data_IF_013635093189
#
_entry.id   IF_013635093189
#
_cell.length_a   1.000
_cell.length_b   1.000
_cell.length_c   1.000
_cell.angle_alpha   90.00
_cell.angle_beta   90.00
_cell.angle_gamma   90.00
#
_symmetry.space_group_name_H-M   'P 1'
#
loop_
_entity.id
_entity.type
_entity.pdbx_description
1 polymer ?
#
# COMPACT_ATOMS: atom_id res chain seq x y z
N UNK A 1 88.72 -98.32 -6.86
CA UNK A 1 88.60 -96.83 -6.36
C UNK A 1 87.55 -95.94 -7.18
N UNK A 2 85.96 -97.07 -7.92
CA UNK A 2 84.83 -96.92 -8.44
C UNK A 2 83.93 -96.69 -7.22
N UNK A 3 83.84 -97.23 -6.52
CA UNK A 3 82.59 -97.32 -5.20
C UNK A 3 82.15 -95.99 -4.84
N UNK A 4 83.41 -95.04 -4.53
CA UNK A 4 83.61 -93.85 -3.86
C UNK A 4 83.16 -92.89 -4.71
N UNK A 5 83.76 -92.91 -5.95
CA UNK A 5 83.04 -92.22 -7.15
C UNK A 5 81.54 -92.04 -7.45
N UNK A 6 80.74 -92.83 -7.60
CA UNK A 6 79.33 -93.33 -7.22
C UNK A 6 78.45 -93.01 -6.25
N UNK A 7 79.17 -93.26 -4.88
CA UNK A 7 78.13 -92.88 -3.56
C UNK A 7 78.67 -91.31 -3.95
N UNK A 8 79.42 -90.12 -4.15
CA UNK A 8 79.83 -88.83 -4.37
C UNK A 8 78.49 -88.38 -5.41
N UNK A 9 78.44 -89.10 -6.37
CA UNK A 9 77.58 -88.54 -7.58
C UNK A 9 76.11 -88.88 -6.72
N UNK A 10 75.34 -90.18 -6.16
CA UNK A 10 74.37 -90.44 -5.62
C UNK A 10 74.06 -88.88 -4.42
N UNK A 11 75.07 -88.59 -3.49
CA UNK A 11 74.88 -87.46 -2.59
C UNK A 11 75.23 -86.25 -3.63
N UNK A 12 75.26 -85.97 -4.37
CA UNK A 12 75.49 -84.72 -5.44
C UNK A 12 74.43 -84.87 -5.95
N UNK A 13 73.45 -85.57 -6.73
CA UNK A 13 72.36 -86.19 -7.27
C UNK A 13 71.04 -85.51 -6.27
N UNK A 14 70.96 -86.42 -4.67
CA UNK A 14 70.05 -85.93 -3.75
C UNK A 14 70.13 -84.28 -3.33
N UNK A 15 71.48 -84.06 -3.49
CA UNK A 15 71.32 -82.54 -3.26
C UNK A 15 71.26 -81.30 -4.29
N UNK A 16 70.87 -82.08 -5.18
CA UNK A 16 70.78 -81.15 -6.48
C UNK A 16 69.22 -80.95 -6.55
N UNK A 17 68.36 -82.39 -6.45
CA UNK A 17 67.04 -82.79 -6.19
C UNK A 17 66.58 -81.92 -5.26
N UNK A 18 67.06 -81.72 -4.19
CA UNK A 18 66.56 -80.86 -2.51
C UNK A 18 66.50 -79.59 -2.88
N UNK A 19 67.70 -79.25 -3.66
CA UNK A 19 68.05 -77.36 -4.08
C UNK A 19 66.95 -77.01 -5.16
N UNK A 20 66.59 -78.09 -5.90
CA UNK A 20 65.74 -77.71 -7.04
C UNK A 20 64.24 -77.80 -6.24
N UNK A 21 63.78 -78.88 -5.24
CA UNK A 21 62.94 -78.58 -4.74
C UNK A 21 62.66 -77.50 -4.16
N UNK A 22 63.35 -76.81 -3.14
CA UNK A 22 63.58 -75.95 -2.29
C UNK A 22 63.07 -74.04 -3.11
N UNK A 23 63.74 -74.24 -3.96
CA UNK A 23 63.63 -73.24 -5.17
C UNK A 23 62.53 -73.27 -6.14
N UNK A 24 61.75 -74.28 -6.12
CA UNK A 24 60.63 -74.63 -6.35
C UNK A 24 59.22 -74.08 -5.30
N UNK A 25 59.78 -74.67 -4.39
CA UNK A 25 58.97 -74.13 -3.28
C UNK A 25 58.61 -72.56 -2.91
N UNK A 26 59.98 -71.94 -2.61
CA UNK A 26 60.40 -70.63 -2.59
C UNK A 26 59.34 -69.83 -3.76
N UNK A 27 59.50 -70.71 -5.16
CA UNK A 27 58.57 -70.23 -6.13
C UNK A 27 57.60 -70.08 -6.19
N UNK A 28 56.80 -71.11 -5.84
CA UNK A 28 55.33 -71.21 -5.26
C UNK A 28 55.03 -70.45 -4.21
N UNK A 29 55.55 -69.91 -3.50
CA UNK A 29 55.13 -69.14 -2.01
C UNK A 29 55.33 -67.72 -2.28
N UNK A 30 56.42 -67.16 -2.97
CA UNK A 30 56.37 -66.29 -4.18
C UNK A 30 55.15 -65.86 -4.61
N UNK A 31 54.25 -67.02 -5.79
CA UNK A 31 53.38 -66.70 -6.45
C UNK A 31 52.28 -66.49 -6.16
N UNK A 32 51.95 -67.49 -4.45
CA UNK A 32 50.70 -67.56 -3.95
C UNK A 32 50.63 -66.21 -3.12
N UNK A 33 51.77 -65.30 -2.80
CA UNK A 33 52.18 -63.79 -1.93
C UNK A 33 51.64 -62.78 -3.23
N UNK A 34 51.87 -63.10 -4.39
CA UNK A 34 51.66 -62.32 -5.67
C UNK A 34 49.87 -62.32 -5.91
N UNK A 35 49.48 -63.77 -5.84
CA UNK A 35 47.80 -63.65 -5.81
C UNK A 35 47.30 -63.00 -4.54
N UNK A 36 47.69 -63.38 -3.45
CA UNK A 36 46.97 -62.54 -1.91
C UNK A 36 47.19 -60.98 -2.13
N UNK A 37 48.05 -60.64 -2.89
CA UNK A 37 48.43 -59.31 -3.19
C UNK A 37 47.30 -58.14 -4.22
N UNK A 38 47.43 -59.42 -5.33
CA UNK A 38 45.97 -58.92 -6.30
C UNK A 38 44.87 -58.99 -5.85
N UNK A 39 44.60 -59.85 -4.91
CA UNK A 39 42.95 -60.00 -4.42
C UNK A 39 42.68 -58.93 -2.98
N UNK A 40 43.99 -58.98 -2.46
CA UNK A 40 43.50 -57.20 -1.90
C UNK A 40 43.88 -56.15 -2.10
N UNK A 41 44.19 -55.79 -3.11
CA UNK A 41 44.34 -54.91 -4.42
C UNK A 41 42.71 -54.65 -4.89
N UNK A 42 42.06 -55.84 -5.60
CA UNK A 42 41.37 -55.93 -5.66
C UNK A 42 39.87 -55.55 -4.79
N UNK A 43 40.05 -56.06 -3.67
CA UNK A 43 39.32 -56.01 -2.40
C UNK A 43 38.97 -54.44 -2.18
N UNK A 44 40.28 -53.43 -2.16
CA UNK A 44 40.58 -52.38 -1.85
C UNK A 44 39.85 -51.39 -2.77
N UNK A 45 40.00 -51.90 -4.10
CA UNK A 45 39.49 -50.93 -5.00
C UNK A 45 38.02 -51.27 -5.36
N UNK A 46 37.11 -52.39 -5.12
CA UNK A 46 35.95 -52.72 -5.31
C UNK A 46 35.46 -51.93 -3.88
N UNK A 47 36.33 -51.93 -2.25
CA UNK A 47 35.48 -51.15 -1.24
C UNK A 47 35.45 -49.43 -1.64
N UNK A 48 36.43 -49.02 -2.41
CA UNK A 48 36.60 -47.87 -2.95
C UNK A 48 35.47 -47.03 -3.64
N UNK A 49 35.01 -48.07 -4.62
CA UNK A 49 34.08 -48.11 -5.95
C UNK A 49 32.86 -48.24 -5.15
N UNK A 50 32.72 -48.88 -4.31
CA UNK A 50 31.60 -49.23 -3.54
C UNK A 50 31.32 -48.12 -2.45
N UNK A 51 32.18 -47.38 -1.93
CA UNK A 51 32.18 -46.17 -0.74
C UNK A 51 32.01 -45.14 -2.22
N UNK A 52 32.25 -44.75 -3.85
CA UNK A 52 31.80 -43.96 -4.57
C UNK A 52 30.30 -43.53 -4.64
N UNK A 53 29.92 -45.21 -5.16
CA UNK A 53 28.54 -45.07 -5.15
C UNK A 53 27.97 -44.40 -4.15
N UNK A 54 27.97 -45.24 -3.15
CA UNK A 54 27.49 -44.63 -1.71
C UNK A 54 27.06 -43.08 -1.41
N UNK A 55 28.37 -42.27 -2.09
CA UNK A 55 28.25 -40.88 -1.63
C UNK A 55 27.55 -40.63 -2.99
N UNK A 56 27.89 -40.76 -4.24
CA UNK A 56 26.55 -40.43 -5.62
C UNK A 56 25.35 -40.59 -5.21
N UNK A 57 24.29 -41.56 -4.44
CA UNK A 57 23.51 -42.21 -4.21
C UNK A 57 23.02 -41.35 -2.69
N UNK A 58 23.77 -41.15 -2.25
CA UNK A 58 23.30 -39.89 -1.17
C UNK A 58 23.21 -38.47 -2.16
N UNK A 59 24.62 -37.83 -2.89
CA UNK A 59 24.29 -36.84 -3.49
C UNK A 59 22.92 -36.88 -3.94
N UNK A 60 22.86 -37.48 -4.90
CA UNK A 60 21.66 -37.98 -5.35
C UNK A 60 20.03 -37.61 -4.93
N UNK A 61 20.14 -38.15 -3.76
CA UNK A 61 19.31 -38.11 -2.90
C UNK A 61 18.87 -37.01 -2.21
N UNK A 62 19.75 -36.23 -1.79
CA UNK A 62 19.71 -34.59 -1.64
C UNK A 62 19.43 -33.67 -2.54
N UNK A 63 19.61 -33.96 -3.83
CA UNK A 63 19.44 -33.09 -4.99
C UNK A 63 17.98 -33.51 -5.27
N UNK A 64 17.40 -34.56 -5.30
CA UNK A 64 16.35 -34.25 -4.82
C UNK A 64 15.09 -33.94 -3.87
N UNK A 65 15.65 -34.48 -2.84
CA UNK A 65 14.87 -33.17 -1.59
C UNK A 65 15.04 -31.33 -2.51
N UNK A 66 16.16 -30.95 -2.60
CA UNK A 66 16.37 -29.64 -2.51
C UNK A 66 15.69 -29.49 -3.93
N UNK A 67 15.16 -29.73 -5.05
CA UNK A 67 14.50 -29.88 -6.20
C UNK A 67 12.96 -29.71 -5.61
N UNK A 68 12.49 -30.69 -4.81
CA UNK A 68 11.55 -31.01 -4.61
C UNK A 68 11.11 -29.99 -3.44
N UNK A 69 11.68 -29.28 -2.64
CA UNK A 69 12.26 -28.13 -1.85
C UNK A 69 11.38 -26.66 -2.78
N UNK A 70 12.31 -26.54 -4.22
CA UNK A 70 12.46 -25.37 -4.88
C UNK A 70 11.14 -25.78 -5.05
N UNK A 71 10.85 -26.42 -6.16
CA UNK A 71 9.36 -26.62 -6.78
C UNK A 71 7.90 -25.96 -5.56
N UNK A 72 7.87 -26.50 -4.42
CA UNK A 72 7.19 -26.07 -3.50
C UNK A 72 7.65 -24.52 -2.95
N UNK A 73 8.03 -23.93 -2.80
CA UNK A 73 8.64 -22.19 -3.11
C UNK A 73 8.25 -22.18 -4.09
N UNK A 74 8.08 -22.13 -5.44
CA UNK A 74 7.76 -21.57 -6.26
C UNK A 74 6.65 -21.97 -6.58
N UNK A 75 5.61 -22.58 -6.45
CA UNK A 75 4.51 -23.21 -6.00
C UNK A 75 3.41 -22.14 -4.98
N UNK A 76 4.40 -21.82 -3.98
CA UNK A 76 3.52 -20.56 -3.41
C UNK A 76 3.91 -19.66 -3.54
N UNK A 77 4.84 -19.58 -4.16
CA UNK A 77 5.16 -18.13 -4.51
C UNK A 77 3.80 -17.73 -5.94
N UNK A 78 3.38 -18.52 -6.95
CA UNK A 78 2.52 -18.28 -7.63
C UNK A 78 0.96 -18.02 -7.29
N UNK A 79 0.58 -19.09 -6.43
CA UNK A 79 -0.37 -18.46 -5.45
C UNK A 79 -0.71 -17.78 -4.63
N UNK A 80 0.50 -17.17 -4.15
CA UNK A 80 0.58 -15.46 -3.76
C UNK A 80 0.57 -14.77 -4.48
N UNK A 81 0.87 -14.42 -6.26
CA UNK A 81 0.90 -13.46 -6.96
C UNK A 81 -0.80 -13.51 -7.53
N UNK A 82 -0.81 -14.84 -7.70
CA UNK A 82 -2.39 -14.72 -8.76
C UNK A 82 -3.54 -14.33 -7.80
N UNK A 83 -2.95 -14.70 -6.12
CA UNK A 83 -4.07 -13.89 -4.60
C UNK A 83 -3.96 -12.64 -4.57
N UNK A 84 -2.32 -12.18 -4.92
CA UNK A 84 -2.67 -10.80 -5.59
C UNK A 84 -2.82 -9.82 -6.64
N UNK A 85 -2.99 -10.67 -7.69
CA UNK A 85 -3.46 -10.18 -8.87
C UNK A 85 -4.86 -9.91 -8.45
N UNK A 86 -5.20 -10.85 -8.08
CA UNK A 86 -7.39 -11.11 -7.69
C UNK A 86 -7.97 -10.26 -7.18
N UNK A 87 -6.82 -9.77 -5.74
CA UNK A 87 -7.05 -8.89 -4.74
C UNK A 87 -7.02 -7.13 -5.38
N UNK A 88 -6.12 -6.98 -6.25
CA UNK A 88 -5.65 -5.84 -6.89
C UNK A 88 -7.10 -5.81 -8.38
N UNK A 89 -7.47 -6.59 -8.95
CA UNK A 89 -8.89 -6.83 -10.24
C UNK A 89 -9.71 -6.29 -9.15
N UNK A 90 -10.07 -7.23 -8.24
CA UNK A 90 -11.56 -7.12 -7.02
C UNK A 90 -11.42 -5.21 -6.47
N UNK A 91 -10.30 -4.59 -6.57
CA UNK A 91 -9.88 -3.44 -5.78
C UNK A 91 -10.03 -2.88 -7.31
N UNK A 92 -9.70 -2.82 -8.25
CA UNK A 92 -9.93 -2.01 -9.92
C UNK A 92 -11.51 -2.35 -9.87
N UNK A 93 -12.03 -3.39 -9.74
CA UNK A 93 -13.84 -2.91 -10.27
C UNK A 93 -14.20 -2.68 -9.41
N UNK A 94 -14.13 -2.36 -8.18
CA UNK A 94 -14.73 -1.56 -7.03
C UNK A 94 -14.43 -0.22 -7.33
N UNK A 95 -13.49 -0.09 -7.57
CA UNK A 95 -12.72 1.67 -8.06
C UNK A 95 -13.86 2.01 -9.25
N UNK A 96 -14.07 1.26 -10.19
CA UNK A 96 -14.56 1.25 -11.25
C UNK A 96 -16.02 1.61 -11.57
N UNK A 97 -16.70 0.99 -10.87
CA UNK A 97 -18.01 0.74 -9.85
C UNK A 97 -18.59 2.44 -9.16
N UNK A 98 -17.74 2.61 -8.56
CA UNK A 98 -17.31 4.05 -7.83
C UNK A 98 -17.52 5.16 -8.70
N UNK A 99 -16.74 4.85 -9.79
CA UNK A 99 -16.33 6.50 -10.98
C UNK A 99 -17.13 6.42 -12.35
N UNK A 100 -17.90 5.22 -12.80
CA UNK A 100 -18.36 4.92 -13.66
C UNK A 100 -20.03 3.57 -13.75
N UNK A 101 -21.13 4.57 -13.52
CA UNK A 101 -22.22 3.95 -13.75
C UNK A 101 -22.63 2.89 -14.99
N UNK A 102 -22.54 1.91 -15.16
CA UNK A 102 -22.83 1.21 -16.34
C UNK A 102 -24.13 1.10 -17.11
N UNK A 103 -24.55 2.01 -17.52
CA UNK A 103 -26.05 2.00 -18.15
C UNK A 103 -26.46 1.58 -19.64
N UNK A 104 -25.38 0.83 -19.66
CA UNK A 104 -25.68 0.01 -21.10
C UNK A 104 -26.43 -1.59 -20.43
N UNK A 105 -26.14 -1.79 -19.34
CA UNK A 105 -26.80 -3.17 -18.28
C UNK A 105 -28.28 -3.28 -17.71
N UNK A 106 -29.29 -1.82 -18.70
CA UNK A 106 -30.47 -1.87 -17.69
C UNK A 106 -31.23 -2.01 -19.08
N UNK A 107 -32.29 -2.80 -18.53
CA UNK A 107 -33.57 -3.07 -19.70
C UNK A 107 -34.30 -1.74 -19.98
N UNK A 108 -34.93 -1.85 -20.72
CA UNK A 108 -35.08 -0.38 -21.49
C UNK A 108 -36.99 0.00 -20.44
N UNK A 109 -37.05 -0.90 -18.97
CA UNK A 109 -38.61 -0.40 -18.36
C UNK A 109 -37.91 0.80 -17.65
N UNK A 110 -38.49 1.74 -18.08
CA UNK A 110 -38.50 2.88 -17.63
C UNK A 110 -38.76 3.08 -15.96
N UNK A 111 -38.61 2.52 -15.16
CA UNK A 111 -38.31 2.24 -13.83
C UNK A 111 -37.18 3.26 -13.31
N UNK A 112 -36.92 4.44 -12.63
CA UNK A 112 -36.03 5.36 -12.61
C UNK A 112 -35.11 4.42 -11.01
N UNK A 113 -34.12 3.85 -11.74
CA UNK A 113 -33.20 3.00 -10.61
C UNK A 113 -32.46 4.04 -9.37
N UNK A 114 -33.26 4.06 -8.19
CA UNK A 114 -32.23 4.42 -6.94
C UNK A 114 -31.06 3.86 -6.77
N UNK A 115 -29.98 4.76 -6.31
CA UNK A 115 -28.85 4.24 -6.27
C UNK A 115 -29.32 3.19 -4.39
N UNK A 116 -28.50 1.97 -4.82
CA UNK A 116 -28.66 1.33 -3.34
C UNK A 116 -27.90 1.43 -2.40
N UNK A 117 -27.14 3.18 -2.52
CA UNK A 117 -26.50 3.78 -1.47
C UNK A 117 -26.60 5.35 -1.84
N UNK A 118 -27.18 6.01 -1.33
CA UNK A 118 -27.51 7.57 -0.83
C UNK A 118 -25.96 8.16 -1.24
N UNK A 119 -25.76 8.91 -2.09
CA UNK A 119 -24.80 9.77 -2.28
C UNK A 119 -24.60 11.14 -1.22
N UNK A 120 -23.43 11.69 -1.33
CA UNK A 120 -23.90 12.74 0.11
C UNK A 120 -24.75 13.70 -0.05
N UNK A 121 -24.93 14.44 -1.33
CA UNK A 121 -25.82 15.47 -2.01
C UNK A 121 -27.16 14.44 -1.24
N UNK A 122 -27.77 13.92 -1.81
CA UNK A 122 -28.85 13.20 -1.40
C UNK A 122 -29.31 12.91 -0.19
N UNK A 123 -28.44 12.05 0.96
CA UNK A 123 -28.27 11.81 2.45
C UNK A 123 -28.20 13.68 3.53
N UNK A 124 -27.52 14.32 2.11
CA UNK A 124 -27.99 15.95 2.76
C UNK A 124 -28.60 16.11 2.37
N UNK A 125 -30.03 16.18 1.94
CA UNK A 125 -31.19 16.69 1.76
C UNK A 125 -32.09 15.73 2.49
N UNK A 126 -32.30 14.01 2.75
CA UNK A 126 -32.93 13.48 3.93
C UNK A 126 -32.35 14.30 4.91
N UNK A 127 -31.36 14.39 5.66
CA UNK A 127 -30.86 14.73 6.45
C UNK A 127 -31.75 16.51 6.54
N UNK A 128 -31.62 17.44 6.25
CA UNK A 128 -31.70 18.75 6.12
C UNK A 128 -32.96 18.65 6.09
N UNK A 129 -34.26 17.61 5.16
CA UNK A 129 -35.41 17.52 5.36
C UNK A 129 -36.18 17.23 6.87
N UNK A 130 -35.51 16.22 7.62
CA UNK A 130 -36.00 15.96 9.21
C UNK A 130 -35.67 16.55 9.86
N UNK A 131 -34.20 17.17 10.23
CA UNK A 131 -33.60 18.00 11.27
C UNK A 131 -34.03 19.52 11.34
N UNK A 132 -33.93 19.99 9.58
CA UNK A 132 -35.17 21.25 9.46
C UNK A 132 -36.11 21.49 10.08
N UNK A 133 -37.30 20.16 10.91
CA UNK A 133 -38.61 20.16 11.25
C UNK A 133 -38.14 19.80 12.81
N UNK A 134 -37.46 19.56 12.91
CA UNK A 134 -37.03 18.43 14.68
C UNK A 134 -36.33 19.78 15.28
N UNK A 135 -35.22 20.46 14.93
CA UNK A 135 -34.24 21.32 15.16
C UNK A 135 -33.45 22.19 14.73
N UNK A 136 -34.81 23.41 14.41
CA UNK A 136 -34.43 24.58 13.58
C UNK A 136 -33.53 25.11 14.09
N UNK A 137 -32.98 24.93 15.38
CA UNK A 137 -32.09 25.97 15.92
C UNK A 137 -30.76 25.51 15.80
N UNK A 138 -30.31 24.52 15.11
CA UNK A 138 -29.15 24.06 15.28
C UNK A 138 -28.85 24.02 13.67
N UNK A 139 -29.86 23.58 12.60
CA UNK A 139 -30.05 23.50 10.88
C UNK A 139 -31.23 23.68 10.55
N UNK A 140 -30.99 24.90 9.44
CA UNK A 140 -32.12 25.49 9.01
C UNK A 140 -31.70 25.23 7.54
N UNK A 141 -33.63 25.54 7.09
CA UNK A 141 -33.21 26.18 5.60
C UNK A 141 -33.26 27.37 5.54
N UNK A 142 -32.85 28.10 4.59
CA UNK A 142 -33.17 29.79 4.29
C UNK A 142 -34.51 29.61 4.15
N UNK A 143 -34.89 31.06 4.67
CA UNK A 143 -36.91 31.62 3.68
C UNK A 143 -37.12 30.79 2.51
N UNK A 144 -35.93 31.22 1.44
CA UNK A 144 -36.14 31.09 -0.03
C UNK A 144 -35.99 29.57 -0.35
N UNK A 145 -35.73 28.70 0.82
CA UNK A 145 -35.20 27.03 0.32
C UNK A 145 -33.93 26.80 -0.46
N UNK A 146 -33.18 27.39 -0.97
CA UNK A 146 -32.04 28.00 -2.05
C UNK A 146 -30.66 27.56 -1.70
N UNK A 147 -30.31 27.86 0.22
CA UNK A 147 -29.64 27.85 1.07
C UNK A 147 -29.65 27.02 2.31
N UNK A 148 -28.92 26.52 2.85
CA UNK A 148 -29.12 26.02 4.22
C UNK A 148 -27.55 26.27 5.23
N UNK A 149 -28.54 26.65 6.39
CA UNK A 149 -27.33 27.66 7.52
C UNK A 149 -27.37 26.37 8.85
N UNK A 150 -26.15 26.24 8.77
CA UNK A 150 -25.70 25.18 10.83
C UNK A 150 -25.15 26.55 11.20
N UNK A 151 -26.06 26.52 12.27
CA UNK A 151 -26.46 27.87 13.22
C UNK A 151 -25.44 27.54 14.73
N UNK A 152 -25.46 26.16 14.98
CA UNK A 152 -24.76 25.34 16.00
C UNK A 152 -23.88 24.43 15.81
N UNK A 153 -23.08 24.55 15.26
CA UNK A 153 -21.91 23.63 14.79
C UNK A 153 -21.51 22.75 15.81
N UNK A 154 -21.57 22.89 17.01
CA UNK A 154 -21.08 21.81 17.93
C UNK A 154 -21.98 21.23 18.46
N UNK A 155 -23.22 21.24 18.41
CA UNK A 155 -24.67 21.01 18.81
C UNK A 155 -24.50 19.76 17.44
N UNK A 156 -24.44 20.25 16.35
CA UNK A 156 -24.96 19.97 14.65
C UNK A 156 -23.67 18.59 14.93
N UNK A 157 -22.30 18.65 14.93
CA UNK A 157 -21.32 17.93 15.51
C UNK A 157 -21.72 16.55 16.36
N UNK A 158 -22.20 16.76 17.40
CA UNK A 158 -22.48 15.70 18.53
C UNK A 158 -23.60 14.95 18.23
N UNK A 159 -24.55 15.41 17.58
CA UNK A 159 -26.09 15.01 17.98
C UNK A 159 -26.75 14.78 16.16
N UNK A 160 -26.26 15.48 15.42
CA UNK A 160 -27.12 15.19 13.79
C UNK A 160 -26.08 14.68 13.16
N UNK A 161 -24.31 14.85 13.56
CA UNK A 161 -23.56 14.42 11.98
C UNK A 161 -23.57 12.47 12.38
N UNK A 162 -23.17 12.08 13.56
CA UNK A 162 -23.37 11.01 14.14
C UNK A 162 -24.36 9.94 13.43
N UNK A 163 -25.86 10.38 13.19
CA UNK A 163 -26.95 10.19 13.01
C UNK A 163 -26.42 9.76 11.29
N UNK A 164 -26.30 10.77 10.11
CA UNK A 164 -26.73 10.55 8.94
C UNK A 164 -25.24 10.60 8.23
N UNK A 165 -23.85 10.94 8.94
CA UNK A 165 -22.51 11.14 8.29
C UNK A 165 -22.02 9.95 8.97
N UNK A 166 -20.65 9.42 8.66
CA UNK A 166 -19.70 8.57 9.28
C UNK A 166 -18.62 9.42 9.58
N UNK A 167 -18.87 10.40 9.80
CA UNK A 167 -17.37 11.69 9.57
C UNK A 167 -17.52 12.98 10.36
N UNK A 168 -16.29 13.68 10.79
CA UNK A 168 -16.15 14.34 11.80
C UNK A 168 -17.18 15.53 10.47
N UNK A 169 -17.59 16.93 11.76
CA UNK A 169 -17.64 17.98 10.95
C UNK A 169 -16.83 18.51 10.03
N UNK A 170 -15.34 18.73 10.32
CA UNK A 170 -14.88 19.12 9.00
C UNK A 170 -14.63 18.15 7.78
N UNK A 171 -14.98 16.87 7.81
CA UNK A 171 -14.68 16.08 6.90
C UNK A 171 -16.13 16.37 5.89
N UNK A 172 -17.42 16.73 6.81
CA UNK A 172 -18.55 17.18 6.01
C UNK A 172 -18.30 18.61 5.32
N UNK A 173 -18.05 19.59 6.10
CA UNK A 173 -17.66 20.66 5.39
C UNK A 173 -16.56 20.47 4.01
N UNK A 174 -15.98 19.50 4.17
CA UNK A 174 -14.98 19.16 2.90
C UNK A 174 -15.36 18.54 1.63
N UNK A 175 -16.97 17.51 2.37
CA UNK A 175 -17.59 16.75 1.18
C UNK A 175 -18.29 17.90 0.63
N UNK A 176 -19.07 19.41 1.34
CA UNK A 176 -19.69 20.43 0.67
C UNK A 176 -18.73 21.32 -0.51
N UNK A 177 -17.79 21.54 0.42
CA UNK A 177 -16.74 21.83 -0.79
C UNK A 177 -16.66 20.78 -2.21
N UNK A 178 -16.16 19.64 -1.96
CA UNK A 178 -16.10 18.72 -3.12
C UNK A 178 -17.23 18.93 -4.08
N UNK A 179 -18.51 18.61 -3.68
CA UNK A 179 -19.65 18.54 -4.02
C UNK A 179 -20.01 20.20 -5.01
N UNK A 180 -19.18 21.21 -4.61
CA UNK A 180 -19.33 22.63 -4.87
C UNK A 180 -20.11 23.46 -4.19
N UNK A 181 -20.35 23.29 -3.08
CA UNK A 181 -21.22 24.14 -2.25
C UNK A 181 -20.65 25.02 -1.85
N UNK A 182 -21.20 26.05 -2.00
CA UNK A 182 -20.58 27.30 -2.29
C UNK A 182 -21.13 28.33 -0.29
N UNK A 183 -20.12 29.04 0.54
CA UNK A 183 -21.02 29.51 2.07
C UNK A 183 -20.78 30.69 1.36
N UNK A 184 -22.12 31.35 1.67
CA UNK A 184 -22.39 32.94 1.56
C UNK A 184 -21.85 33.72 2.53
N UNK A 185 -20.83 34.36 2.12
CA UNK A 185 -20.14 35.28 2.86
C UNK A 185 -20.47 36.88 3.22
N UNK A 186 -21.26 37.52 2.47
CA UNK A 186 -22.07 38.33 2.36
C UNK A 186 -23.88 38.45 2.05
N UNK A 187 -24.57 39.55 2.77
CA UNK A 187 -26.09 39.77 3.16
C UNK A 187 -26.56 38.79 4.09
N UNK A 188 -28.07 39.22 3.67
CA UNK A 188 -28.82 38.16 5.07
C UNK A 188 -28.87 37.32 5.03
N UNK A 189 -28.24 36.22 4.19
CA UNK A 189 -27.84 34.38 4.40
C UNK A 189 -26.49 34.39 4.53
N UNK A 190 -26.12 35.35 5.21
CA UNK A 190 -24.24 35.65 5.43
C UNK A 190 -24.17 33.84 6.43
N UNK A 191 -22.94 33.21 6.24
CA UNK A 191 -22.96 31.63 6.92
C UNK A 191 -23.72 30.79 6.42
N UNK A 192 -24.56 30.97 5.51
CA UNK A 192 -25.31 29.94 4.77
C UNK A 192 -24.62 28.68 3.76
N UNK A 193 -24.65 28.07 3.28
CA UNK A 193 -24.50 27.38 2.09
C UNK A 193 -25.08 27.14 1.06
N UNK A 194 -25.02 27.06 0.21
CA UNK A 194 -25.80 27.25 -1.33
C UNK A 194 -25.43 26.23 -2.62
N UNK A 195 -25.87 25.82 -3.34
CA UNK A 195 -25.50 25.34 -4.70
C UNK A 195 -26.59 25.38 -5.50
N UNK A 196 -26.33 25.25 -6.73
CA UNK A 196 -27.55 25.96 -7.45
C UNK A 196 -28.64 24.87 -7.85
N UNK A 197 -28.26 23.35 -7.96
CA UNK A 197 -29.15 22.36 -8.11
C UNK A 197 -29.48 21.78 -6.51
N UNK A 198 -29.32 22.32 -5.30
CA UNK A 198 -29.35 21.97 -4.30
C UNK A 198 -30.85 22.74 -3.62
N UNK A 199 -31.68 22.63 -3.76
CA UNK A 199 -33.25 23.33 -3.66
C UNK A 199 -34.07 22.45 -2.46
N UNK A 200 -34.35 22.72 -1.88
CA UNK A 200 -35.64 22.33 -0.29
C UNK A 200 -36.50 21.77 -1.80
N UNK A 201 -36.87 20.05 -1.16
CA UNK A 201 -38.24 19.07 -1.77
C UNK A 201 -37.82 19.26 -3.51
N UNK A 202 -36.84 19.83 -3.83
CA UNK A 202 -36.55 18.75 -5.63
C UNK A 202 -34.84 18.02 -5.20
N UNK A 203 -35.92 16.85 -4.77
CA UNK A 203 -34.35 16.10 -4.61
C UNK A 203 -33.65 15.39 -5.41
N UNK A 204 -34.58 15.54 -7.06
CA UNK A 204 -33.79 14.71 -8.18
C UNK A 204 -32.61 15.67 -8.58
N UNK A 205 -32.96 16.97 -8.29
CA UNK A 205 -31.55 18.32 -8.72
C UNK A 205 -30.06 17.60 -8.07
N UNK A 206 -30.60 17.12 -6.54
CA UNK A 206 -29.57 16.55 -5.90
C UNK A 206 -28.97 15.51 -6.11
N UNK A 207 -29.68 14.63 -6.74
CA UNK A 207 -28.62 13.59 -7.68
C UNK A 207 -28.13 13.99 -8.61
N UNK A 208 -28.35 15.17 -9.94
CA UNK A 208 -27.74 15.83 -10.64
C UNK A 208 -26.49 16.35 -10.23
N UNK A 209 -25.76 16.69 -8.99
CA UNK A 209 -24.63 17.33 -8.23
C UNK A 209 -23.53 16.39 -8.46
N UNK A 210 -22.44 16.33 -9.74
CA UNK A 210 -21.67 15.33 -9.60
C UNK A 210 -20.58 16.06 -8.86
N UNK A 211 -20.20 15.26 -8.26
CA UNK A 211 -18.50 16.16 -7.41
C UNK A 211 -17.52 16.36 -8.13
N UNK A 212 -16.55 17.36 -7.87
CA UNK A 212 -15.56 17.72 -8.55
C UNK A 212 -14.83 16.41 -8.74
N UNK A 213 -14.52 16.13 -9.91
CA UNK A 213 -13.59 15.08 -9.87
C UNK A 213 -12.31 15.41 -9.68
N UNK A 214 -11.63 15.51 -8.26
CA UNK A 214 -9.94 16.02 -8.34
C UNK A 214 -9.25 14.99 -8.28
N UNK A 215 -8.49 15.34 -9.40
CA UNK A 215 -7.35 14.84 -10.30
C UNK A 215 -6.07 14.94 -8.91
N UNK A 216 -5.86 13.86 -8.94
CA UNK A 216 -4.58 13.54 -7.14
C UNK A 216 -3.29 14.35 -7.65
N UNK A 217 -2.62 14.79 -7.30
CA UNK A 217 -1.64 15.70 -7.80
C UNK A 217 -1.44 17.21 -7.75
N UNK A 218 -2.75 17.93 -8.47
CA UNK A 218 -2.42 19.44 -8.76
C UNK A 218 -2.78 20.27 -7.68
N UNK A 219 -2.02 20.85 -7.09
CA UNK A 219 -1.98 21.95 -6.14
C UNK A 219 -3.28 22.95 -6.33
N UNK A 220 -4.04 22.23 -5.87
CA UNK A 220 -5.41 23.50 -5.91
C UNK A 220 -4.78 24.88 -4.82
N UNK A 221 -4.81 25.82 -5.73
CA UNK A 221 -4.69 27.56 -4.75
C UNK A 221 -6.28 27.23 -3.94
N UNK A 222 -6.31 27.07 -3.25
CA UNK A 222 -7.52 27.54 -2.12
C UNK A 222 -7.77 28.95 -3.10
N UNK A 223 -9.23 29.07 -3.10
CA UNK A 223 -9.68 30.78 -3.57
C UNK A 223 -9.04 31.03 -2.20
N UNK A 224 -8.43 32.53 -1.76
CA UNK A 224 -7.86 32.82 -1.21
C UNK A 224 -8.69 33.64 -0.49
N UNK A 225 -10.13 33.46 -0.19
CA UNK A 225 -10.86 34.01 0.73
C UNK A 225 -11.86 33.29 1.65
N UNK A 226 -11.44 31.99 1.59
CA UNK A 226 -12.03 31.52 2.72
C UNK A 226 -10.64 30.51 4.07
N UNK A 227 -10.46 32.20 4.75
CA UNK A 227 -9.96 31.36 6.01
C UNK A 227 -10.74 30.37 6.70
N UNK A 228 -9.68 29.36 6.68
CA UNK A 228 -10.43 28.74 8.03
C UNK A 228 -10.16 29.11 9.03
N UNK A 229 -11.41 29.74 9.56
CA UNK A 229 -11.28 30.82 10.70
C UNK A 229 -11.29 29.44 11.69
N UNK A 230 -10.41 29.34 13.04
CA UNK A 230 -10.73 28.71 13.65
C UNK A 230 -11.91 28.85 14.69
N UNK A 231 -12.62 27.58 14.84
CA UNK A 231 -13.99 27.42 16.02
C UNK A 231 -14.54 28.65 16.53
N UNK A 232 -15.68 29.08 16.19
CA UNK A 232 -16.79 29.76 17.04
C UNK A 232 -16.30 29.80 18.67
N UNK A 233 -15.74 30.93 19.03
CA UNK A 233 -15.21 30.88 20.53
C UNK A 233 -16.58 31.83 20.52
N UNK A 234 -17.88 32.26 21.38
CA UNK A 234 -18.58 32.80 21.75
C UNK A 234 -18.77 32.31 23.29
N UNK A 235 -18.61 32.82 24.32
CA UNK A 235 -18.73 32.81 25.48
C UNK A 235 -17.81 34.12 25.93
N UNK A 236 -19.07 35.00 26.72
CA UNK A 236 -18.39 36.24 27.24
C UNK A 236 -17.59 36.16 28.94
N UNK A 237 -16.43 37.02 29.38
CA UNK A 237 -17.12 38.10 30.27
C UNK A 237 -16.02 39.32 30.80
N UNK A 238 -16.66 40.63 30.41
CA UNK A 238 -16.93 41.85 31.68
C UNK A 238 -14.99 41.75 32.02
N UNK A 239 -14.87 43.02 32.34
CA UNK A 239 -14.31 44.04 32.63
C UNK A 239 -13.12 44.06 33.50
N UNK A 240 -11.83 44.68 33.24
CA UNK A 240 -10.95 45.59 34.13
C UNK A 240 -9.42 45.49 33.82
N UNK A 241 -8.82 46.68 34.27
CA UNK A 241 -7.69 46.60 34.94
C UNK A 241 -6.23 46.91 34.18
N UNK A 242 -5.63 48.12 34.11
CA UNK A 242 -4.57 48.63 33.94
C UNK A 242 -3.44 47.47 34.08
N UNK A 243 -2.04 47.72 34.12
CA UNK A 243 -1.13 48.14 33.64
C UNK A 243 0.20 48.27 33.09
N UNK A 244 1.35 48.89 33.07
CA UNK A 244 2.43 49.34 32.13
C UNK A 244 3.61 48.46 32.09
N UNK A 245 4.79 48.20 31.33
CA UNK A 245 5.59 48.23 30.98
C UNK A 245 6.00 48.20 29.59
N UNK A 246 6.61 49.70 28.71
CA UNK A 246 8.46 49.51 28.68
C UNK A 246 9.11 48.48 27.98
N UNK A 247 10.21 49.28 27.37
CA UNK A 247 11.00 48.81 26.47
C UNK A 247 10.55 48.96 24.87
N UNK A 248 11.04 50.06 24.17
CA UNK A 248 12.32 50.26 24.01
C UNK A 248 12.89 49.83 22.68
N UNK A 249 12.87 50.17 21.08
CA UNK A 249 14.25 50.66 20.49
C UNK A 249 13.81 51.63 18.80
N UNK A 250 14.22 53.33 19.39
CA UNK A 250 14.80 53.83 18.49
C UNK A 250 14.92 53.51 17.07
N UNK A 251 14.50 54.58 16.14
CA UNK A 251 14.89 55.55 15.14
C UNK A 251 15.86 55.17 14.12
N UNK A 252 15.22 55.74 12.94
CA UNK A 252 15.91 56.21 11.53
C UNK A 252 14.74 56.71 10.90
N UNK A 253 14.82 57.90 10.82
CA UNK A 253 13.50 58.93 9.76
C UNK A 253 14.71 59.65 8.79
N UNK A 254 14.66 59.63 7.50
CA UNK A 254 15.29 60.91 6.90
C UNK A 254 14.23 61.66 6.46
N UNK A 255 13.96 62.90 6.16
CA UNK A 255 13.66 63.58 5.19
C UNK A 255 14.53 63.92 4.21
N UNK A 256 14.89 64.72 3.46
CA UNK A 256 13.84 65.92 2.64
C UNK A 256 13.63 65.79 1.13
N UNK A 257 12.12 66.20 0.50
CA UNK A 257 12.16 67.56 -0.28
C UNK A 257 13.17 67.84 -1.95
N UNK A 258 11.96 67.69 -2.56
CA UNK A 258 12.06 68.52 -3.62
C UNK A 258 11.08 68.62 -4.76
N UNK A 259 9.86 69.27 -4.58
CA UNK A 259 10.02 69.85 -6.30
C UNK A 259 9.01 68.98 -7.17
N UNK A 260 7.56 69.50 -7.74
CA UNK A 260 6.56 68.87 -8.57
C UNK A 260 5.75 69.58 -9.03
N UNK A 261 5.02 70.73 -8.85
CA UNK A 261 3.70 71.36 -9.53
C UNK A 261 3.78 71.16 -10.71
N UNK A 262 2.95 70.51 -11.46
CA UNK A 262 2.41 70.67 -12.77
C UNK A 262 0.66 71.05 -13.34
N UNK A 263 0.42 71.59 -13.18
CA UNK A 263 -1.34 71.54 -13.65
C UNK A 263 -1.43 71.10 -14.96
N UNK A 264 -2.53 70.29 -15.18
CA UNK A 264 -2.91 70.62 -16.18
C UNK A 264 -4.66 70.37 -16.37
N UNK A 265 -5.39 71.32 -16.80
CA UNK A 265 -6.76 71.82 -17.01
C UNK A 265 -7.02 70.34 -18.66
N UNK A 266 -8.70 70.79 -18.18
CA UNK A 266 -9.12 70.47 -19.39
C UNK A 266 -9.42 69.06 -20.20
N UNK A 267 -11.56 68.37 -19.64
CA UNK A 267 -11.97 68.86 -21.09
C UNK A 267 -13.64 68.16 -20.10
N UNK A 268 -14.51 69.29 -20.32
CA UNK A 268 -15.53 68.74 -19.95
C UNK A 268 -16.47 68.32 -21.47
N UNK A 269 -17.68 67.68 -21.33
CA UNK A 269 -18.99 67.95 -22.27
C UNK A 269 -19.17 66.36 -22.65
N UNK A 270 -20.65 66.04 -23.43
CA UNK A 270 -21.73 66.76 -23.12
C UNK A 270 -22.14 65.99 -22.19
#
# INVERSE_FOLDING_TARGET
MNGKKQEKRRQEQVANEECCQETKAAADKCLQEQVANEERRQETKAAADKRLQERKTKDAAENKRIMERLAAIEKSQQERKESAAAKSEVQRKRKLDDVYYNYAAFPDSGQLFVPKKKHFPEKLMDMLDRESLSRPDVVSWSTHGRAFVIRKPFAFEKEIVPNYFKSKLETFKRQLYQYGFQRITQGPDAGAYCHELFLRGKHHLGLMIQGHKWVKGTVHKQPKDQTFLPLDRDDAVVSGGAVQSSTALVVVVPTDDDGGIAANDNAQIP
#
